data_IF_722957100407
#
_entry.id   IF_722957100407
#
_cell.length_a   1.000
_cell.length_b   1.000
_cell.length_c   1.000
_cell.angle_alpha   90.00
_cell.angle_beta   90.00
_cell.angle_gamma   90.00
#
_symmetry.space_group_name_H-M   'P 1'
#
loop_
_entity.id
_entity.type
_entity.pdbx_description
1 polymer ?
#
# COMPACT_ATOMS: atom_id res chain seq x y z
N UNK A 1 26.21 44.05 -43.04
CA UNK A 1 27.31 44.77 -42.41
C UNK A 1 27.63 44.96 -41.27
N UNK A 2 28.36 44.86 -40.06
CA UNK A 2 28.58 44.89 -38.90
C UNK A 2 28.00 44.15 -38.06
N UNK A 3 28.49 42.92 -37.79
CA UNK A 3 29.99 42.33 -36.92
C UNK A 3 29.48 41.78 -35.45
N UNK A 4 29.69 40.28 -35.50
CA UNK A 4 29.38 39.70 -34.19
C UNK A 4 30.44 40.36 -32.88
N UNK A 5 29.57 40.21 -32.13
CA UNK A 5 30.53 40.15 -31.16
C UNK A 5 30.24 39.12 -29.91
N UNK A 6 31.19 38.21 -29.17
CA UNK A 6 30.76 37.85 -28.25
C UNK A 6 31.64 38.17 -26.64
N UNK A 7 30.98 37.54 -26.14
CA UNK A 7 32.38 37.91 -24.80
C UNK A 7 32.14 36.23 -24.14
N UNK A 8 33.22 35.79 -24.48
CA UNK A 8 33.75 34.50 -23.87
C UNK A 8 34.33 34.80 -22.37
N UNK A 9 33.89 34.70 -21.00
CA UNK A 9 34.19 34.72 -20.10
C UNK A 9 34.17 33.35 -19.15
N UNK A 10 35.22 32.73 -19.30
CA UNK A 10 35.83 31.61 -18.41
C UNK A 10 35.97 32.34 -17.09
N UNK A 11 35.21 31.44 -16.14
CA UNK A 11 35.04 31.52 -14.58
C UNK A 11 35.95 30.95 -14.36
N UNK A 12 37.15 30.18 -14.03
CA UNK A 12 37.56 28.69 -13.25
C UNK A 12 37.23 29.05 -11.74
N UNK A 13 36.61 28.33 -11.31
CA UNK A 13 35.97 28.04 -9.72
C UNK A 13 36.82 27.28 -9.46
N UNK A 14 37.74 27.74 -8.00
CA UNK A 14 38.63 26.58 -7.50
C UNK A 14 37.87 25.72 -6.68
N UNK A 15 38.61 24.03 -7.52
CA UNK A 15 37.83 23.55 -6.22
C UNK A 15 38.21 23.37 -5.02
N UNK A 16 37.53 23.31 -4.41
CA UNK A 16 37.69 23.37 -2.59
C UNK A 16 37.46 21.46 -2.64
N UNK A 17 39.26 21.03 -2.23
CA UNK A 17 39.27 19.65 -2.01
C UNK A 17 39.37 20.03 -0.49
N UNK A 18 38.41 19.86 -0.12
CA UNK A 18 38.47 19.01 1.18
C UNK A 18 39.00 17.47 1.79
N UNK A 19 39.55 17.76 2.52
CA UNK A 19 40.42 16.34 2.38
C UNK A 19 39.18 15.56 3.88
N UNK A 20 39.75 13.92 3.83
CA UNK A 20 39.29 13.16 4.97
C UNK A 20 38.90 13.48 6.03
N UNK A 21 38.06 13.34 7.31
CA UNK A 21 38.40 12.74 7.96
C UNK A 21 37.60 11.03 8.32
N UNK A 22 38.04 10.11 7.39
CA UNK A 22 37.35 8.89 7.71
C UNK A 22 37.56 8.34 9.80
N UNK A 23 36.40 8.30 9.98
CA UNK A 23 36.46 7.85 11.67
C UNK A 23 36.00 6.21 11.34
N UNK A 24 36.96 5.28 11.44
CA UNK A 24 36.04 3.90 11.43
C UNK A 24 36.38 3.43 12.79
N UNK A 25 34.68 3.11 13.03
CA UNK A 25 34.84 2.77 14.08
C UNK A 25 34.69 1.17 14.04
N UNK A 26 35.27 0.41 14.23
CA UNK A 26 35.12 -0.98 14.49
C UNK A 26 34.99 -1.25 15.61
N UNK A 27 33.74 -1.63 16.17
CA UNK A 27 33.23 -2.23 17.20
C UNK A 27 32.59 -3.60 16.48
N UNK A 28 33.52 -4.67 16.92
CA UNK A 28 33.71 -6.39 16.92
C UNK A 28 32.44 -6.48 18.17
N UNK A 29 31.02 -7.10 18.45
CA UNK A 29 30.64 -8.12 19.41
C UNK A 29 30.11 -8.80 18.54
N UNK A 30 30.88 -9.96 19.02
CA UNK A 30 30.73 -11.23 18.52
C UNK A 30 29.61 -11.55 20.00
N UNK A 31 28.34 -12.22 19.92
CA UNK A 31 28.07 -13.12 20.55
C UNK A 31 27.02 -14.10 20.31
N UNK A 32 27.27 -15.89 20.51
CA UNK A 32 26.48 -17.20 20.60
C UNK A 32 25.02 -17.02 19.79
N UNK A 33 24.59 -17.82 18.57
CA UNK A 33 23.58 -18.31 18.39
C UNK A 33 23.32 -19.56 19.10
N UNK A 34 22.04 -19.56 19.78
CA UNK A 34 21.84 -21.22 20.33
C UNK A 34 20.96 -21.73 18.95
N UNK A 35 20.97 -22.79 18.60
CA UNK A 35 20.43 -23.44 17.95
C UNK A 35 19.70 -24.89 18.39
N UNK A 36 18.15 -24.19 18.32
CA UNK A 36 17.42 -25.70 19.09
C UNK A 36 17.10 -26.84 18.29
N UNK A 37 17.62 -27.85 18.30
CA UNK A 37 17.56 -29.91 17.86
C UNK A 37 16.36 -29.77 17.28
N UNK A 38 16.59 -30.59 16.33
CA UNK A 38 15.57 -31.38 15.70
C UNK A 38 15.05 -32.35 16.66
N UNK A 39 13.92 -32.78 16.86
CA UNK A 39 13.45 -34.15 17.60
C UNK A 39 12.81 -34.86 16.83
N UNK A 40 13.66 -35.75 16.17
CA UNK A 40 12.92 -37.11 15.51
C UNK A 40 13.19 -37.92 16.67
N UNK A 41 11.83 -38.79 16.79
CA UNK A 41 11.03 -39.59 17.23
C UNK A 41 11.06 -40.98 16.56
N UNK A 42 11.19 -41.89 16.19
CA UNK A 42 11.65 -43.07 15.30
C UNK A 42 10.04 -44.04 15.70
N UNK A 43 10.28 -45.15 14.22
CA UNK A 43 8.67 -45.54 14.30
C UNK A 43 8.10 -46.70 15.48
N UNK A 44 6.89 -47.17 15.40
CA UNK A 44 6.36 -48.51 15.71
C UNK A 44 5.34 -48.85 14.40
N UNK A 45 6.10 -50.07 13.98
CA UNK A 45 5.16 -51.04 13.30
C UNK A 45 5.37 -52.53 13.82
N UNK A 46 4.38 -53.63 13.22
CA UNK A 46 2.72 -53.74 13.36
C UNK A 46 2.58 -54.41 14.65
N UNK A 47 1.11 -54.67 14.46
CA UNK A 47 -0.18 -55.64 14.85
C UNK A 47 -0.59 -55.95 14.42
N UNK A 48 -0.92 -57.17 13.02
CA UNK A 48 -1.90 -57.84 12.91
C UNK A 48 -3.63 -57.98 13.55
N UNK A 49 -4.67 -57.86 12.92
CA UNK A 49 -5.95 -58.82 12.49
C UNK A 49 -6.45 -59.37 13.69
N UNK A 50 -8.27 -58.92 13.67
CA UNK A 50 -9.21 -59.97 14.10
C UNK A 50 -10.42 -58.59 13.45
N UNK A 51 -10.89 -58.86 12.13
CA UNK A 51 -12.23 -60.21 11.93
C UNK A 51 -13.37 -60.14 13.29
N UNK A 52 -14.19 -59.42 12.86
CA UNK A 52 -15.78 -60.28 13.83
C UNK A 52 -16.70 -59.30 12.82
N UNK A 53 -18.39 -60.21 12.72
CA UNK A 53 -18.80 -60.04 12.17
C UNK A 53 -20.49 -60.40 12.36
N UNK A 54 -21.36 -60.44 12.53
CA UNK A 54 -22.28 -58.84 12.69
C UNK A 54 -23.32 -58.90 13.58
N UNK A 55 -24.32 -57.88 13.82
CA UNK A 55 -25.16 -57.76 14.29
C UNK A 55 -25.95 -56.69 13.83
N UNK A 56 -27.32 -57.08 13.16
CA UNK A 56 -28.38 -55.72 12.32
C UNK A 56 -28.80 -55.22 13.63
N UNK A 57 -28.67 -53.69 13.15
CA UNK A 57 -29.43 -52.66 14.47
C UNK A 57 -30.75 -52.08 13.67
N UNK A 58 -31.73 -52.01 14.36
CA UNK A 58 -32.66 -51.66 13.81
C UNK A 58 -32.66 -50.58 12.77
N UNK A 59 -33.10 -50.08 11.21
CA UNK A 59 -33.26 -49.09 10.64
C UNK A 59 -34.06 -47.74 11.07
N UNK A 60 -33.47 -46.57 11.91
CA UNK A 60 -33.88 -45.67 12.04
C UNK A 60 -34.13 -44.58 10.70
N UNK A 61 -35.45 -44.60 10.61
CA UNK A 61 -35.32 -43.11 9.53
C UNK A 61 -34.92 -42.75 9.44
N UNK A 62 -33.45 -41.69 8.47
CA UNK A 62 -33.22 -40.89 8.96
C UNK A 62 -33.92 -39.69 8.37
N UNK A 63 -34.22 -38.32 8.81
CA UNK A 63 -35.25 -37.38 8.56
C UNK A 63 -34.43 -37.03 7.67
N UNK A 64 -34.92 -36.54 6.23
CA UNK A 64 -34.37 -35.81 5.04
C UNK A 64 -34.01 -34.59 5.71
N UNK A 65 -33.21 -34.19 6.11
CA UNK A 65 -32.90 -32.51 6.73
C UNK A 65 -33.45 -31.75 5.31
N UNK A 66 -34.48 -30.79 5.57
CA UNK A 66 -34.47 -29.85 4.93
C UNK A 66 -33.12 -28.56 4.26
N UNK A 67 -32.51 -28.60 3.27
CA UNK A 67 -31.70 -27.48 3.24
C UNK A 67 -32.02 -26.11 3.86
N UNK A 68 -31.47 -25.77 5.25
CA UNK A 68 -31.48 -24.54 5.56
C UNK A 68 -31.51 -23.50 4.20
N UNK A 69 -31.77 -22.45 4.55
CA UNK A 69 -31.47 -21.63 3.48
C UNK A 69 -30.34 -20.78 3.87
N UNK A 70 -29.48 -20.92 2.80
CA UNK A 70 -28.07 -20.24 2.56
C UNK A 70 -28.15 -19.02 2.95
N UNK A 71 -27.30 -18.12 3.50
CA UNK A 71 -27.47 -16.48 4.16
C UNK A 71 -27.68 -16.39 3.08
N UNK A 72 -28.66 -15.49 2.33
CA UNK A 72 -27.86 -14.67 1.29
C UNK A 72 -26.77 -13.53 1.47
N UNK A 73 -26.28 -13.08 0.40
CA UNK A 73 -25.05 -12.33 0.84
C UNK A 73 -25.21 -11.36 1.30
N UNK A 74 -24.57 -10.27 2.32
CA UNK A 74 -25.34 -9.54 3.09
C UNK A 74 -24.64 -8.62 2.48
N UNK A 75 -25.94 -7.97 1.66
CA UNK A 75 -26.06 -6.75 1.12
C UNK A 75 -25.43 -5.64 1.96
N UNK A 76 -24.38 -5.10 1.51
CA UNK A 76 -23.66 -4.27 2.08
C UNK A 76 -24.20 -3.05 1.78
N UNK A 77 -24.66 -2.46 3.24
CA UNK A 77 -25.38 -0.84 3.31
C UNK A 77 -24.04 -0.06 3.43
N UNK A 78 -23.39 0.64 2.59
CA UNK A 78 -22.86 1.92 2.24
C UNK A 78 -23.68 2.67 2.84
N UNK A 79 -23.50 4.18 3.68
CA UNK A 79 -23.84 5.16 3.46
C UNK A 79 -22.92 5.85 2.80
N UNK A 80 -21.74 5.72 2.17
CA UNK A 80 -20.46 6.77 1.39
C UNK A 80 -21.61 6.90 0.33
N UNK A 81 -20.53 8.26 -0.19
CA UNK A 81 -20.99 8.75 -1.42
C UNK A 81 -20.07 8.90 -2.18
N UNK A 82 -19.96 9.26 -3.49
CA UNK A 82 -18.71 9.44 -4.22
C UNK A 82 -18.35 10.84 -4.50
N UNK A 83 -18.97 12.05 -3.92
CA UNK A 83 -18.24 13.35 -3.16
C UNK A 83 -16.75 13.55 -2.25
N UNK A 84 -16.07 14.42 -3.08
CA UNK A 84 -14.59 14.37 -2.82
C UNK A 84 -14.55 14.45 -0.96
N UNK A 85 -13.32 13.92 -0.57
CA UNK A 85 -13.05 13.86 1.04
C UNK A 85 -11.90 14.68 0.64
N UNK A 86 -11.94 15.61 1.90
CA UNK A 86 -11.08 17.15 2.02
C UNK A 86 -10.70 17.09 3.23
N UNK A 87 -9.29 16.79 3.81
CA UNK A 87 -8.98 17.49 5.22
C UNK A 87 -7.83 18.36 4.91
N UNK A 88 -7.66 19.59 5.54
CA UNK A 88 -6.61 20.47 4.60
C UNK A 88 -5.29 20.80 5.91
N UNK A 89 -5.02 19.76 6.95
CA UNK A 89 -3.91 19.57 7.39
C UNK A 89 -2.84 18.85 6.40
N UNK A 90 -1.48 19.57 6.88
CA UNK A 90 -0.37 19.48 6.49
C UNK A 90 0.73 18.95 7.01
N UNK A 91 2.04 18.03 6.86
CA UNK A 91 2.79 17.30 7.59
C UNK A 91 4.16 17.54 6.89
N UNK A 92 4.83 17.73 7.20
CA UNK A 92 6.36 16.83 7.54
C UNK A 92 6.81 15.83 7.66
N UNK A 93 6.07 14.78 7.84
CA UNK A 93 6.08 13.33 8.13
C UNK A 93 6.23 12.78 6.32
N UNK A 94 6.82 11.87 6.19
CA UNK A 94 7.21 11.21 5.33
C UNK A 94 5.86 9.50 4.63
N UNK A 95 5.82 10.15 3.49
CA UNK A 95 5.06 8.32 2.78
C UNK A 95 6.20 7.55 2.90
N UNK A 96 5.98 6.27 3.89
CA UNK A 96 6.93 5.30 3.74
C UNK A 96 6.20 3.82 3.01
N UNK A 97 5.04 3.94 2.49
CA UNK A 97 4.37 2.88 2.34
C UNK A 97 3.12 3.26 2.03
N UNK A 98 2.66 2.49 0.66
CA UNK A 98 1.29 1.85 0.27
C UNK A 98 0.53 0.14 0.27
N UNK A 99 -0.33 -0.25 0.30
CA UNK A 99 -0.74 -1.40 0.23
C UNK A 99 -2.23 -1.65 0.25
N UNK A 100 -2.67 -2.48 -0.24
CA UNK A 100 -3.91 -2.73 -0.34
C UNK A 100 -4.61 -3.93 -0.02
N UNK A 101 -5.84 -3.86 0.56
CA UNK A 101 -6.49 -5.45 1.19
C UNK A 101 -7.59 -5.07 0.47
N UNK A 102 -8.43 -6.97 0.44
CA UNK A 102 -9.80 -6.86 0.40
C UNK A 102 -10.32 -7.24 1.57
N UNK A 103 -11.33 -6.50 1.29
CA UNK A 103 -12.73 -6.90 2.50
C UNK A 103 -14.23 -7.29 1.31
N UNK A 104 -14.91 -7.91 2.37
CA UNK A 104 -16.35 -8.57 1.73
C UNK A 104 -17.12 -7.39 1.26
N UNK A 105 -17.11 -5.99 1.55
CA UNK A 105 -17.81 -5.59 1.21
C UNK A 105 -17.29 -3.92 0.44
N UNK A 106 -16.23 -3.84 0.61
CA UNK A 106 -15.27 -3.29 0.03
C UNK A 106 -13.75 -3.30 0.23
N UNK A 107 -12.56 -2.65 -0.81
CA UNK A 107 -11.18 -2.51 -0.89
C UNK A 107 -10.89 -1.46 -0.11
N UNK A 108 -9.88 -1.65 0.34
CA UNK A 108 -8.96 -1.12 1.20
C UNK A 108 -7.70 -0.16 0.39
N UNK A 109 -6.81 0.82 0.05
CA UNK A 109 -6.46 1.23 0.13
C UNK A 109 -5.38 1.94 1.75
N UNK A 110 -4.59 1.37 2.06
CA UNK A 110 -3.72 2.26 2.83
C UNK A 110 -2.47 2.81 3.06
N UNK A 111 -2.00 4.53 2.90
CA UNK A 111 -0.77 4.46 2.96
C UNK A 111 -0.25 5.02 4.15
N UNK A 112 0.80 4.37 4.75
CA UNK A 112 1.71 4.31 6.08
C UNK A 112 2.35 5.93 5.77
N UNK A 113 2.30 7.06 6.81
CA UNK A 113 3.26 7.94 7.05
C UNK A 113 3.91 7.83 8.36
N UNK A 114 5.26 8.12 7.94
CA UNK A 114 6.04 8.24 9.50
C UNK A 114 6.18 9.19 10.08
N UNK A 115 5.09 9.17 10.88
CA UNK A 115 4.68 10.72 11.77
C UNK A 115 3.50 10.85 11.87
N UNK A 116 3.14 12.63 11.71
CA UNK A 116 1.75 12.96 11.98
C UNK A 116 0.75 12.67 11.06
N UNK A 117 -0.65 12.68 10.80
CA UNK A 117 -1.44 12.58 10.14
C UNK A 117 -0.97 12.89 8.64
N UNK A 118 -0.84 12.64 7.89
CA UNK A 118 -1.12 13.97 6.83
C UNK A 118 -3.15 13.86 6.58
N UNK A 119 -2.95 15.30 6.26
CA UNK A 119 -4.12 16.19 5.33
C UNK A 119 -4.45 14.79 4.22
N UNK A 120 -5.32 15.63 3.31
CA UNK A 120 -5.87 14.86 1.88
C UNK A 120 -6.58 15.67 1.09
N UNK A 121 -6.99 14.93 -0.28
CA UNK A 121 -7.64 15.48 -1.62
C UNK A 121 -7.86 14.36 -1.99
N UNK A 122 -9.05 13.36 -1.88
CA UNK A 122 -9.43 12.26 -2.66
C UNK A 122 -10.79 13.27 -3.53
N UNK A 123 -10.89 12.77 -4.49
CA UNK A 123 -12.01 12.73 -5.75
C UNK A 123 -11.91 12.48 -6.61
N UNK A 124 -13.09 12.01 -7.22
CA UNK A 124 -12.87 11.46 -9.22
C UNK A 124 -12.84 12.92 -9.87
N UNK A 125 -11.70 12.37 -10.82
CA UNK A 125 -11.18 13.15 -11.64
C UNK A 125 -11.33 12.39 -13.12
N UNK A 126 -10.99 13.13 -14.46
CA UNK A 126 -11.49 12.61 -15.69
C UNK A 126 -10.06 12.21 -15.89
N UNK A 127 -8.58 12.82 -15.27
CA UNK A 127 -7.83 11.96 -15.45
C UNK A 127 -7.05 12.68 -14.21
N UNK A 128 -5.91 11.83 -13.37
CA UNK A 128 -5.25 11.67 -12.37
C UNK A 128 -3.60 12.74 -13.46
N UNK A 129 -3.33 13.56 -12.29
CA UNK A 129 -1.69 14.26 -13.14
C UNK A 129 -0.95 14.27 -12.72
N UNK A 130 0.37 14.13 -12.63
CA UNK A 130 2.04 14.14 -12.48
C UNK A 130 1.97 15.25 -11.30
N UNK A 131 2.38 15.49 -10.21
CA UNK A 131 2.74 16.86 -9.56
C UNK A 131 3.95 16.94 -10.17
N UNK A 132 3.89 18.41 -9.90
CA UNK A 132 5.46 19.42 -10.89
C UNK A 132 5.04 19.27 -12.39
N UNK A 133 4.76 18.21 -13.32
CA UNK A 133 4.68 18.68 -14.81
C UNK A 133 3.54 18.57 -15.45
N UNK A 134 2.50 18.22 -14.42
CA UNK A 134 0.73 18.07 -15.11
C UNK A 134 0.75 16.95 -16.45
N UNK A 135 1.45 16.25 -16.33
CA UNK A 135 1.20 14.58 -17.47
C UNK A 135 -0.12 13.62 -16.94
N UNK A 136 -0.58 13.66 -17.93
CA UNK A 136 -1.90 12.58 -16.93
C UNK A 136 -0.82 10.92 -16.77
N UNK A 137 -1.51 10.48 -15.54
CA UNK A 137 -1.24 9.32 -14.96
C UNK A 137 -2.16 8.16 -15.93
N UNK A 138 -1.71 7.48 -16.80
CA UNK A 138 -2.28 6.37 -17.32
C UNK A 138 -2.61 5.54 -16.24
N UNK A 139 -4.25 5.41 -16.03
CA UNK A 139 -4.78 4.44 -15.13
C UNK A 139 -5.79 3.67 -15.87
N UNK A 140 -6.10 2.35 -15.56
CA UNK A 140 -6.90 0.95 -15.95
C UNK A 140 -7.79 1.23 -15.10
N UNK A 141 -9.09 0.81 -15.56
CA UNK A 141 -10.32 1.19 -15.11
C UNK A 141 -11.45 1.98 -16.34
N UNK A 142 -12.74 2.61 -14.97
CA UNK A 142 -13.82 3.15 -15.87
C UNK A 142 -13.99 4.53 -15.11
N UNK A 143 -13.38 3.99 -13.60
CA UNK A 143 -13.47 5.49 -12.92
C UNK A 143 -11.95 6.10 -12.27
N UNK A 144 -11.36 7.13 -12.12
CA UNK A 144 -10.18 7.27 -11.11
C UNK A 144 -10.53 8.23 -10.09
N UNK A 145 -9.83 8.22 -9.18
CA UNK A 145 -9.48 8.40 -7.79
C UNK A 145 -8.45 9.35 -8.10
N UNK A 146 -8.00 10.48 -8.06
CA UNK A 146 -6.88 11.29 -7.68
C UNK A 146 -6.94 11.13 -5.77
N UNK A 147 -5.35 10.80 -5.22
CA UNK A 147 -5.58 10.77 -3.89
C UNK A 147 -4.35 11.70 -3.68
N UNK A 148 -4.40 13.22 -3.17
CA UNK A 148 -3.32 13.73 -2.90
C UNK A 148 -3.56 13.74 -1.46
N UNK A 149 -2.22 13.42 -1.05
CA UNK A 149 -1.82 13.40 0.37
C UNK A 149 -0.95 14.80 0.45
N UNK A 150 -1.12 15.59 1.90
CA UNK A 150 -0.17 16.43 2.18
C UNK A 150 0.55 16.24 2.87
N UNK A 151 1.61 15.43 2.36
CA UNK A 151 3.04 14.77 2.91
C UNK A 151 3.75 14.81 1.68
N UNK A 152 5.36 14.49 1.68
CA UNK A 152 5.99 14.21 1.06
C UNK A 152 6.60 12.83 0.82
N UNK A 153 7.20 12.35 -0.42
CA UNK A 153 7.24 11.19 0.18
C UNK A 153 8.84 10.86 -0.46
N UNK A 154 9.64 11.66 0.28
CA UNK A 154 11.14 12.13 0.54
C UNK A 154 11.27 13.04 2.13
N UNK A 155 12.37 12.57 2.43
CA UNK A 155 12.79 13.28 3.91
C UNK A 155 13.52 14.67 3.37
N UNK A 156 12.58 15.94 4.30
CA UNK A 156 12.59 16.89 4.07
C UNK A 156 14.31 17.50 4.20
N UNK A 157 14.60 17.13 5.36
CA UNK A 157 16.29 17.40 5.45
C UNK A 157 16.76 17.01 4.39
N UNK A 158 17.12 15.97 3.63
CA UNK A 158 18.09 15.66 3.17
C UNK A 158 17.37 15.32 1.38
N UNK A 159 16.63 15.63 1.34
CA UNK A 159 15.37 15.53 -0.47
C UNK A 159 15.85 13.46 -0.27
N UNK A 160 15.77 12.49 0.27
CA UNK A 160 16.18 11.27 -0.01
C UNK A 160 14.84 10.73 0.09
N UNK A 161 14.09 9.58 -1.12
CA UNK A 161 12.96 9.07 -1.48
C UNK A 161 12.82 8.17 -0.06
N UNK A 162 11.69 8.42 0.52
CA UNK A 162 11.27 7.61 1.38
C UNK A 162 10.47 6.55 1.10
N UNK A 163 9.94 6.75 0.26
CA UNK A 163 9.04 5.51 -0.77
C UNK A 163 9.75 4.96 -1.92
N UNK A 164 9.92 3.47 -2.03
CA UNK A 164 10.10 2.99 -3.31
C UNK A 164 9.51 1.70 -3.41
N UNK A 165 8.74 1.99 -4.97
CA UNK A 165 8.51 0.95 -5.55
C UNK A 165 8.81 0.55 -6.77
N UNK A 166 8.89 -0.59 -7.24
CA UNK A 166 9.32 -1.45 -8.57
C UNK A 166 9.13 -0.62 -9.73
N UNK A 167 7.69 -0.42 -10.10
CA UNK A 167 7.52 -0.04 -11.05
C UNK A 167 5.88 1.24 -10.50
N UNK A 168 6.27 2.30 -11.44
CA UNK A 168 4.98 3.31 -10.85
C UNK A 168 4.15 3.23 -11.53
N UNK A 169 3.65 2.30 -12.34
CA UNK A 169 2.41 1.61 -12.61
C UNK A 169 1.13 0.56 -11.93
N UNK A 170 2.32 0.27 -11.33
CA UNK A 170 1.96 -0.90 -9.68
C UNK A 170 2.32 -0.92 -9.21
N UNK A 171 1.97 -0.06 -7.93
CA UNK A 171 2.58 0.16 -6.74
C UNK A 171 2.04 -0.61 -5.61
N UNK A 172 1.16 -1.24 -6.03
CA UNK A 172 0.37 -2.78 -5.18
C UNK A 172 -0.12 -3.39 -6.23
N UNK A 173 0.09 -4.74 -5.92
CA UNK A 173 -0.86 -5.81 -6.99
C UNK A 173 -2.21 -5.57 -6.36
N UNK A 174 -3.46 -5.71 -7.03
CA UNK A 174 -4.08 -5.27 -6.89
C UNK A 174 -5.11 -6.72 -7.87
N UNK A 175 -4.59 -7.48 -8.60
CA UNK A 175 -5.12 -8.78 -9.32
C UNK A 175 -6.01 -9.60 -8.02
N UNK A 176 -7.14 -9.61 -9.02
CA UNK A 176 -8.60 -10.46 -7.68
C UNK A 176 -9.23 -9.33 -6.37
N UNK A 177 -9.13 -8.18 -6.79
CA UNK A 177 -9.98 -7.36 -6.27
C UNK A 177 -11.25 -6.08 -7.03
N UNK A 178 -12.40 -6.21 -6.45
CA UNK A 178 -13.40 -6.72 -7.00
C UNK A 178 -13.24 -4.38 -7.11
N UNK A 179 -13.39 -4.29 -6.53
CA UNK A 179 -13.64 -2.32 -7.03
C UNK A 179 -11.64 -1.76 -8.07
N UNK A 180 -10.87 -2.32 -7.04
CA UNK A 180 -9.61 -1.89 -7.63
C UNK A 180 -9.13 -2.36 -8.84
N UNK A 181 -8.79 -1.51 -9.86
CA UNK A 181 -8.25 -1.79 -11.29
C UNK A 181 -6.68 -1.68 -11.07
N UNK A 182 -5.88 -0.64 -10.53
CA UNK A 182 -5.11 -0.26 -10.51
C UNK A 182 -4.32 0.60 -9.54
N UNK A 183 -2.97 1.15 -8.65
CA UNK A 183 -2.99 2.02 -8.13
C UNK A 183 -1.20 2.64 -8.65
N UNK A 184 -1.49 3.61 -9.57
CA UNK A 184 0.05 4.25 -9.45
C UNK A 184 0.35 5.79 -8.91
N UNK A 185 1.27 5.56 -9.35
CA UNK A 185 2.42 7.06 -8.76
C UNK A 185 1.89 8.20 -9.75
N UNK A 186 1.56 9.11 -8.89
CA UNK A 186 1.63 10.45 -9.45
C UNK A 186 2.70 11.19 -9.28
N UNK A 187 3.82 10.95 -8.65
CA UNK A 187 4.63 11.92 -7.82
C UNK A 187 5.01 12.82 -6.26
N UNK A 188 5.49 13.39 -6.01
CA UNK A 188 5.66 13.47 -4.46
C UNK A 188 6.51 15.04 -5.17
N UNK A 189 5.96 16.25 -4.73
CA UNK A 189 6.56 17.95 -5.17
C UNK A 189 5.76 18.75 -4.20
N UNK A 190 7.01 19.71 -3.69
CA UNK A 190 6.49 20.89 -2.59
C UNK A 190 5.48 20.22 -1.38
N UNK A 191 5.77 19.21 -1.09
CA UNK A 191 5.37 18.93 0.16
C UNK A 191 3.90 17.86 0.30
N UNK A 192 3.65 17.65 -1.00
CA UNK A 192 2.66 17.13 -1.26
C UNK A 192 2.99 15.44 -2.35
N UNK A 193 2.04 14.47 -1.94
CA UNK A 193 2.06 13.53 -2.87
C UNK A 193 0.88 12.56 -3.56
N UNK A 194 1.12 12.37 -4.72
CA UNK A 194 -0.41 12.27 -5.63
C UNK A 194 0.19 10.52 -6.16
N UNK A 195 -1.05 10.28 -5.58
CA UNK A 195 -1.89 8.61 -5.94
C UNK A 195 -2.41 8.64 -7.01
N UNK A 196 -2.63 7.72 -8.07
CA UNK A 196 -3.49 7.43 -8.88
C UNK A 196 -4.12 6.23 -8.97
N UNK A 197 -5.62 6.35 -8.11
CA UNK A 197 -6.83 5.03 -8.10
C UNK A 197 -7.33 4.63 -9.52
N UNK A 198 -6.94 3.76 -10.11
CA UNK A 198 -7.81 3.28 -11.15
C UNK A 198 -9.05 2.23 -10.48
N UNK A 199 -10.44 2.77 -10.94
CA UNK A 199 -11.74 1.98 -10.36
C UNK A 199 -12.24 1.02 -11.16
N UNK A 200 -13.11 -0.14 -10.71
CA UNK A 200 -14.24 -0.72 -11.54
C UNK A 200 -14.77 0.36 -12.52
N UNK A 201 -15.51 1.03 -11.53
CA UNK A 201 -16.95 2.11 -11.61
C UNK A 201 -16.49 3.65 -10.48
N UNK A 202 -17.52 4.05 -10.70
CA UNK A 202 -17.81 5.63 -9.84
C UNK A 202 -18.54 5.00 -8.43
N UNK A 203 -17.47 4.33 -7.78
CA UNK A 203 -18.36 3.69 -6.31
C UNK A 203 -18.03 4.78 -4.93
N UNK A 204 -18.94 4.31 -4.48
CA UNK A 204 -18.53 4.83 -3.19
C UNK A 204 -17.55 4.93 -2.40
N UNK A 205 -17.38 5.93 -1.62
CA UNK A 205 -15.47 5.82 -0.42
C UNK A 205 -15.80 6.88 0.37
N UNK A 206 -14.98 6.38 1.38
CA UNK A 206 -14.78 7.11 2.24
C UNK A 206 -13.04 7.56 2.65
N UNK A 207 -12.66 8.21 3.24
CA UNK A 207 -11.47 8.80 3.71
C UNK A 207 -11.19 8.70 5.17
N UNK A 208 -10.23 8.25 5.62
CA UNK A 208 -10.24 8.36 7.20
C UNK A 208 -8.56 7.92 7.59
N UNK A 209 -7.79 8.39 9.13
CA UNK A 209 -6.82 8.43 9.28
C UNK A 209 -6.87 7.23 10.41
N UNK A 210 -5.66 6.88 10.70
CA UNK A 210 -5.58 6.32 12.02
C UNK A 210 -4.43 5.86 12.61
N UNK A 211 -4.26 5.62 13.66
CA UNK A 211 -2.60 5.33 14.29
C UNK A 211 -2.27 4.12 13.81
N UNK A 212 -0.74 4.41 13.65
CA UNK A 212 0.17 3.76 12.27
C UNK A 212 1.23 3.08 13.37
N UNK A 213 1.92 2.31 13.22
CA UNK A 213 3.28 1.55 14.05
C UNK A 213 3.85 2.71 14.51
N UNK A 214 4.52 2.23 15.85
CA UNK A 214 5.45 3.70 16.70
C UNK A 214 4.61 5.12 16.43
N UNK A 215 5.54 5.50 16.35
CA UNK A 215 4.69 7.24 16.23
C UNK A 215 3.71 7.09 15.07
N UNK A 216 4.05 6.56 13.96
CA UNK A 216 3.19 6.80 12.48
C UNK A 216 1.92 6.83 12.39
N UNK A 217 1.36 7.55 11.42
CA UNK A 217 -0.07 7.16 11.51
C UNK A 217 -0.64 6.56 9.87
N UNK A 218 -1.75 6.37 9.35
CA UNK A 218 -2.40 5.72 7.90
C UNK A 218 -3.17 6.81 7.32
N UNK A 219 -3.00 6.99 6.53
CA UNK A 219 -4.22 7.65 5.54
C UNK A 219 -5.14 6.59 5.02
N UNK A 220 -6.70 6.20 4.97
CA UNK A 220 -7.00 4.86 4.52
C UNK A 220 -8.44 5.82 3.60
N UNK A 221 -8.21 4.89 2.90
CA UNK A 221 -8.97 5.11 1.39
C UNK A 221 -9.82 3.67 1.16
N UNK A 222 -11.04 3.51 1.72
CA UNK A 222 -12.32 2.27 1.25
C UNK A 222 -13.27 2.57 0.25
N UNK A 223 -13.31 1.97 -0.26
CA UNK A 223 -14.16 1.96 -1.66
C UNK A 223 -14.87 0.89 -1.50
N UNK A 224 -16.09 0.71 -2.06
CA UNK A 224 -17.00 -0.13 -1.72
C UNK A 224 -17.19 -0.87 -2.87
N UNK A 225 -18.23 -2.25 -2.70
CA UNK A 225 -18.04 -3.15 -3.80
C UNK A 225 -19.57 -4.07 -3.60
#
# INVERSE_FOLDING_TARGET
>A
MIQAHHPDLGGSRPFVRTLMVVAAVAMLLTSCVPTPTPSETPGSTPTVTASDTPAPSPTSAVPTAMPSPMPSPSACPTEWGTSPKTESASTSASITGVRAGRHDCFDRLVIDVDGDPAGYDVRYVAAVTEEGRGEPVDLRGNAFLQVLLRAPAYDPETGEATYSFSDEAELVNVNGFTSFRQVAWGGSFEGQTTFGLGLEAQLPFRVFMLEGPGNGSRVVIDVAH
#
